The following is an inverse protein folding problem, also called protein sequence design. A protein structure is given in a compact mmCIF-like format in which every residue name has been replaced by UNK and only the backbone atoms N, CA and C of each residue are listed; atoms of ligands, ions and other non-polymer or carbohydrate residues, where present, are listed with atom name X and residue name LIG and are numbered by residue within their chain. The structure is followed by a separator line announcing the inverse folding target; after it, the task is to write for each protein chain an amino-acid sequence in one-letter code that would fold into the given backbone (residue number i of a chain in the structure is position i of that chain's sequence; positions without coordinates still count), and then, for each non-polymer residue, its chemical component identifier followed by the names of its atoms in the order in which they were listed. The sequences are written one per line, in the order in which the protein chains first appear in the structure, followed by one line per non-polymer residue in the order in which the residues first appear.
data_IF_250182667552
#
_entry.id   IF_250182667552
#
_cell.length_a   1.000
_cell.length_b   1.000
_cell.length_c   1.000
_cell.angle_alpha   90.00
_cell.angle_beta   90.00
_cell.angle_gamma   90.00
#
_symmetry.space_group_name_H-M   'P 1'
#
loop_
_entity.id
_entity.type
_entity.pdbx_description
1 polymer ?
#
# COMPACT_ATOMS: atom_id res chain seq x y z
N UNK A 1 -5.64 -1.31 22.21
CA UNK A 1 -6.93 -1.56 21.08
C UNK A 1 -6.53 -0.81 20.13
N UNK A 2 -6.62 -1.02 18.80
CA UNK A 2 -5.76 0.15 17.91
C UNK A 2 -7.06 0.10 16.84
N UNK A 3 -7.99 1.13 16.56
CA UNK A 3 -8.51 1.45 15.84
C UNK A 3 -8.45 2.12 14.50
N UNK A 4 -8.38 0.62 13.74
CA UNK A 4 -7.86 1.39 12.52
C UNK A 4 -8.90 1.86 11.42
N UNK A 5 -8.66 3.04 11.28
CA UNK A 5 -9.00 3.99 9.50
C UNK A 5 -7.95 3.84 8.72
N UNK A 6 -8.28 2.70 7.56
CA UNK A 6 -7.19 3.18 6.53
C UNK A 6 -7.77 4.28 5.21
N UNK A 7 -7.63 5.09 5.49
CA UNK A 7 -7.22 5.88 3.97
C UNK A 7 -6.28 5.75 3.41
N UNK A 8 -6.57 4.77 2.32
CA UNK A 8 -6.16 4.64 1.22
C UNK A 8 -5.99 5.34 -0.47
N UNK A 9 -6.26 6.91 -0.49
CA UNK A 9 -6.23 7.10 -1.81
C UNK A 9 -4.79 6.14 -2.42
N UNK A 10 -5.16 5.94 -3.28
CA UNK A 10 -4.65 4.95 -4.88
C UNK A 10 -5.12 5.20 -5.83
N UNK A 11 -4.28 4.62 -6.67
CA UNK A 11 -4.04 4.29 -8.27
C UNK A 11 -4.05 2.68 -8.65
N UNK A 12 -5.39 2.71 -9.39
CA UNK A 12 -4.42 1.34 -9.71
C UNK A 12 -4.65 1.27 -11.52
N UNK A 13 -3.45 0.70 -12.10
CA UNK A 13 -3.30 0.99 -13.43
C UNK A 13 -4.37 -0.33 -13.96
N UNK A 14 -5.49 -0.06 -14.78
CA UNK A 14 -6.02 -0.85 -15.39
C UNK A 14 -5.82 -1.77 -16.68
N UNK A 15 -4.50 -2.55 -16.24
CA UNK A 15 -3.62 -3.31 -17.16
C UNK A 15 -4.73 -4.61 -17.53
N UNK A 16 -4.76 -5.07 -18.66
CA UNK A 16 -5.29 -6.05 -19.31
C UNK A 16 -6.03 -7.26 -17.86
N UNK A 17 -5.08 -7.25 -17.32
CA UNK A 17 -4.77 -9.40 -16.62
C UNK A 17 -5.71 -8.24 -15.26
N UNK A 18 -5.19 -6.93 -15.14
CA UNK A 18 -6.01 -6.15 -13.64
C UNK A 18 -7.88 -6.40 -14.28
N UNK A 19 -7.45 -5.56 -15.41
CA UNK A 19 -9.22 -5.52 -15.86
C UNK A 19 -10.29 -6.48 -15.61
N UNK A 20 -9.43 -8.17 -16.30
CA UNK A 20 -10.24 -9.40 -15.78
C UNK A 20 -10.86 -9.67 -14.44
N UNK A 21 -9.81 -9.25 -13.66
CA UNK A 21 -10.53 -9.41 -12.43
C UNK A 21 -11.60 -8.55 -12.20
N UNK A 22 -11.70 -7.17 -12.32
CA UNK A 22 -12.42 -6.35 -11.74
C UNK A 22 -14.03 -6.92 -12.96
N UNK A 23 -13.77 -7.60 -14.41
CA UNK A 23 -14.78 -7.80 -15.39
C UNK A 23 -15.22 -8.98 -14.58
N UNK A 24 -14.92 -9.55 -13.61
CA UNK A 24 -15.03 -11.37 -13.24
C UNK A 24 -14.65 -12.62 -14.50
N UNK A 25 -13.75 -11.90 -15.29
CA UNK A 25 -13.37 -12.90 -16.46
C UNK A 25 -13.06 -14.38 -15.53
N UNK A 26 -13.58 -15.97 -16.13
CA UNK A 26 -12.96 -16.74 -15.39
C UNK A 26 -11.59 -17.57 -15.27
N UNK A 27 -11.28 -16.56 -16.15
CA UNK A 27 -9.49 -16.71 -16.69
C UNK A 27 -8.82 -15.70 -16.04
N UNK A 28 -8.92 -14.89 -14.94
CA UNK A 28 -8.64 -13.83 -13.96
C UNK A 28 -7.66 -14.24 -13.48
N UNK A 29 -6.57 -13.83 -13.14
CA UNK A 29 -5.31 -14.48 -12.09
C UNK A 29 -4.64 -13.64 -11.70
N UNK A 30 -4.08 -14.01 -10.41
CA UNK A 30 -3.31 -13.06 -9.47
C UNK A 30 -2.20 -12.42 -10.35
N UNK A 31 -2.19 -10.97 -9.99
CA UNK A 31 -1.67 -10.09 -10.16
C UNK A 31 0.21 -10.28 -9.76
N UNK A 32 1.04 -9.62 -10.06
CA UNK A 32 1.78 -9.26 -9.09
C UNK A 32 1.88 -7.99 -8.67
N UNK A 33 2.77 -7.77 -7.69
CA UNK A 33 3.24 -6.02 -7.19
C UNK A 33 3.36 -5.13 -8.54
N UNK A 34 3.01 -3.91 -8.60
CA UNK A 34 3.33 -3.14 -9.55
C UNK A 34 2.16 -1.97 -9.15
N UNK A 35 0.96 -2.58 -10.08
CA UNK A 35 0.11 -2.26 -10.58
C UNK A 35 -1.10 -1.22 -9.79
N UNK A 36 -1.11 -1.84 -8.29
CA UNK A 36 -1.40 -0.74 -7.27
C UNK A 36 -0.02 0.11 -6.70
N UNK A 37 -0.36 1.81 -6.47
CA UNK A 37 0.04 2.22 -5.53
C UNK A 37 -0.91 3.37 -4.47
N UNK A 38 -0.24 3.34 -3.22
CA UNK A 38 -1.29 4.50 -2.19
C UNK A 38 -0.82 4.93 -1.31
N UNK A 39 -1.36 5.76 -0.87
CA UNK A 39 -0.58 6.07 0.96
C UNK A 39 -1.49 5.25 2.36
N UNK A 40 -0.67 5.11 3.20
CA UNK A 40 -0.82 4.58 4.25
C UNK A 40 -1.53 5.53 5.72
N UNK A 41 -2.32 5.93 5.85
CA UNK A 41 -2.46 6.84 7.49
C UNK A 41 -2.64 5.95 8.20
N UNK A 42 -2.26 5.78 9.58
CA UNK A 42 -2.62 5.20 10.74
C UNK A 42 -3.19 6.29 11.79
N UNK A 43 -4.20 5.75 12.36
CA UNK A 43 -4.84 6.18 13.63
C UNK A 43 -4.58 5.28 14.67
N UNK A 44 -4.15 5.88 15.67
CA UNK A 44 -3.59 5.01 16.66
C UNK A 44 -3.71 5.74 18.24
N UNK A 45 -4.51 4.77 18.96
CA UNK A 45 -4.87 5.12 20.63
C UNK A 45 -3.72 4.76 21.70
N UNK A 46 -3.06 3.52 20.71
CA UNK A 46 -1.85 3.34 21.99
C UNK A 46 -0.22 4.73 21.54
N UNK A 47 -0.09 5.19 23.23
CA UNK A 47 0.85 5.98 22.62
C UNK A 47 2.47 5.26 22.15
N UNK A 48 2.70 3.91 22.80
CA UNK A 48 3.88 3.61 21.93
C UNK A 48 3.80 3.28 20.59
N UNK A 49 2.68 3.36 19.70
CA UNK A 49 2.40 3.78 18.70
C UNK A 49 2.35 4.95 17.47
N UNK A 50 2.13 6.09 18.80
CA UNK A 50 1.54 7.18 17.97
C UNK A 50 3.02 7.71 17.12
N UNK A 51 4.28 7.07 16.65
CA UNK A 51 4.98 7.15 15.53
C UNK A 51 4.59 6.82 14.38
N UNK A 52 3.29 5.90 13.92
CA UNK A 52 3.28 5.41 12.80
C UNK A 52 1.93 6.59 12.75
N UNK A 53 1.46 6.94 13.72
CA UNK A 53 0.44 7.93 13.15
C UNK A 53 0.78 9.31 12.40
N UNK A 54 2.07 9.96 13.01
CA UNK A 54 2.74 10.74 12.65
C UNK A 54 4.00 10.72 11.43
N UNK A 55 3.68 8.79 10.65
CA UNK A 55 4.79 9.40 9.44
C UNK A 55 4.04 9.01 8.43
N UNK A 56 4.71 9.35 7.13
CA UNK A 56 3.88 9.18 5.71
C UNK A 56 4.88 7.36 5.84
N UNK A 57 3.29 6.89 5.07
CA UNK A 57 3.60 5.59 4.25
C UNK A 57 2.87 5.83 2.75
N UNK A 58 4.18 5.21 1.89
CA UNK A 58 3.75 5.13 0.68
C UNK A 58 3.64 3.39 0.20
N UNK A 59 2.55 2.93 -0.49
CA UNK A 59 2.67 1.30 -0.69
C UNK A 59 2.62 0.67 -1.73
N UNK A 60 2.00 -0.49 -2.19
CA UNK A 60 2.54 -1.27 -3.20
C UNK A 60 1.50 -1.99 -3.16
N UNK A 61 0.72 -2.20 -4.15
CA UNK A 61 -0.61 -3.39 -3.78
C UNK A 61 -0.49 -4.48 -4.90
N UNK A 62 -1.20 -5.66 -4.60
CA UNK A 62 -1.45 -6.73 -5.78
C UNK A 62 -2.57 -7.29 -5.58
N UNK A 63 -3.77 -7.70 -6.29
CA UNK A 63 -4.34 -9.01 -5.88
C UNK A 63 -4.29 -9.98 -6.23
N UNK A 64 -4.63 -11.13 -5.05
CA UNK A 64 -4.70 -12.23 -5.24
C UNK A 64 -5.89 -12.90 -5.43
N UNK A 65 -6.43 -13.14 -6.63
CA UNK A 65 -7.73 -14.45 -6.64
C UNK A 65 -7.11 -15.38 -6.30
N UNK A 66 -8.99 -16.20 -5.49
CA UNK A 66 -8.83 -17.46 -4.71
C UNK A 66 -10.04 -17.97 -5.48
N UNK A 67 -10.16 -18.78 -4.90
CA UNK A 67 -11.51 -20.15 -5.49
C UNK A 67 -12.96 -18.99 -5.15
N UNK A 68 -12.91 -18.19 -3.40
CA UNK A 68 -13.97 -17.94 -3.08
C UNK A 68 -13.94 -16.82 -2.78
N UNK A 69 -12.46 -15.33 -3.36
CA UNK A 69 -12.61 -14.40 -3.37
C UNK A 69 -11.66 -13.58 -3.61
N UNK A 70 -11.36 -12.44 -3.38
CA UNK A 70 -9.84 -11.63 -3.77
C UNK A 70 -9.18 -11.29 -2.59
N UNK A 71 -7.76 -11.44 -2.37
CA UNK A 71 -6.89 -10.68 -1.47
C UNK A 71 -6.06 -9.42 -2.07
N UNK A 72 -6.87 -8.59 -1.02
CA UNK A 72 -5.99 -7.10 -1.52
C UNK A 72 -4.15 -7.35 -0.64
N UNK A 73 -3.45 -7.55 -1.05
CA UNK A 73 -2.38 -7.40 -0.02
C UNK A 73 -1.26 -6.20 -0.98
N UNK A 74 -1.02 -5.45 0.32
CA UNK A 74 -0.07 -4.00 0.61
C UNK A 74 1.13 -4.52 1.16
N UNK A 75 2.46 -4.17 0.30
CA UNK A 75 3.81 -3.34 1.08
C UNK A 75 3.66 -2.38 0.82
N UNK A 76 4.08 -1.73 2.63
CA UNK A 76 4.07 -0.44 3.09
C UNK A 76 5.82 0.42 3.53
N UNK A 77 5.84 1.54 3.14
CA UNK A 77 7.19 1.98 3.47
C UNK A 77 7.01 2.97 3.95
N UNK A 78 7.57 3.01 4.97
CA UNK A 78 8.21 4.70 5.57
C UNK A 78 8.90 5.21 4.99
N UNK A 79 8.55 6.49 4.60
CA UNK A 79 9.22 7.88 3.98
C UNK A 79 10.28 7.90 4.55
N UNK A 80 11.50 8.25 4.35
CA UNK A 80 12.01 8.84 5.28
C UNK A 80 13.20 10.36 4.61
N UNK A 81 12.71 10.90 5.15
CA UNK A 81 13.49 12.50 4.63
C UNK A 81 15.14 12.16 4.75
N UNK A 82 15.36 12.66 3.22
CA UNK A 82 16.40 12.65 2.48
C UNK A 82 17.58 13.80 3.59
N UNK A 83 17.94 14.03 4.53
CA UNK A 83 18.65 15.06 5.10
C UNK A 83 19.78 14.71 4.65
N UNK A 84 19.99 15.86 3.82
CA UNK A 84 21.39 16.21 3.07
C UNK A 84 21.47 17.45 4.18
N UNK A 85 22.54 17.01 4.71
CA UNK A 85 23.44 17.93 5.05
C UNK A 85 24.95 16.99 5.05
N UNK A 86 25.43 17.27 4.17
CA UNK A 86 26.81 16.33 3.24
C UNK A 86 27.87 18.04 4.07
N UNK A 87 28.14 17.49 5.65
CA UNK A 87 29.22 18.14 5.94
C UNK A 87 30.49 17.94 5.18
N UNK A 88 31.37 18.14 4.09
CA UNK A 88 31.84 18.63 3.32
C UNK A 88 33.42 18.90 4.61
N UNK A 89 33.78 17.94 4.75
CA UNK A 89 35.61 18.29 5.91
C UNK A 89 36.19 18.54 4.74
N UNK A 90 36.30 20.37 4.76
CA UNK A 90 37.15 20.75 4.19
C UNK A 90 38.67 20.67 5.45
#
# INVERSE_FOLDING_TARGET
MVYWRTLAPGIIEMAPEVKKIFEMHPDAATVPFGFATGQHQFLVADPALKKLENSVFVSNGRIRVHEKGLTVETRQSLVVAATGRNERKD
#
